data_IF_116674385092
#
_entry.id   IF_116674385092
#
_cell.length_a   1.000
_cell.length_b   1.000
_cell.length_c   1.000
_cell.angle_alpha   90.00
_cell.angle_beta   90.00
_cell.angle_gamma   90.00
#
_symmetry.space_group_name_H-M   'P 1'
#
loop_
_entity.id
_entity.type
_entity.pdbx_description
1 polymer ?
#
# COMPACT_ATOMS: atom_id res chain seq x y z
N UNK A 1 -3.48 -19.02 -14.30
CA UNK A 1 -3.80 -20.39 -13.60
C UNK A 1 -4.43 -20.26 -12.14
N UNK A 2 -4.90 -20.89 -11.23
CA UNK A 2 -5.18 -20.92 -9.69
C UNK A 2 -3.87 -21.00 -9.44
N UNK A 3 -3.55 -20.39 -8.60
CA UNK A 3 -2.26 -20.29 -7.39
C UNK A 3 -2.75 -20.94 -6.13
N UNK A 4 -1.86 -21.68 -5.71
CA UNK A 4 -2.18 -21.47 -4.02
C UNK A 4 -0.81 -20.83 -3.33
N UNK A 5 -1.05 -19.59 -2.06
CA UNK A 5 0.16 -19.41 -1.58
C UNK A 5 -0.39 -19.27 -0.21
N UNK A 6 0.78 -19.51 0.69
CA UNK A 6 0.57 -20.02 1.70
C UNK A 6 0.74 -18.79 2.83
N UNK A 7 0.36 -18.21 3.99
CA UNK A 7 0.30 -16.68 4.01
C UNK A 7 1.96 -16.23 4.48
N UNK A 8 3.24 -16.84 4.51
CA UNK A 8 4.22 -16.35 4.88
C UNK A 8 4.31 -15.57 2.77
N UNK A 9 4.03 -16.37 2.01
CA UNK A 9 4.08 -15.70 0.92
C UNK A 9 3.20 -14.85 0.66
N UNK A 10 2.04 -14.53 1.11
CA UNK A 10 1.29 -13.90 0.72
C UNK A 10 1.61 -12.07 1.99
N UNK A 11 1.95 -12.38 2.80
CA UNK A 11 3.08 -11.61 3.48
C UNK A 11 4.09 -10.75 3.10
N UNK A 12 4.95 -11.74 2.39
CA UNK A 12 6.21 -11.42 1.62
C UNK A 12 5.74 -10.61 0.44
N UNK A 13 4.58 -11.15 -0.24
CA UNK A 13 4.13 -10.12 -1.29
C UNK A 13 3.75 -9.10 -0.75
N UNK A 14 3.05 -8.67 0.39
CA UNK A 14 2.56 -7.33 0.68
C UNK A 14 3.66 -6.47 1.44
N UNK A 15 4.76 -6.87 2.10
CA UNK A 15 6.06 -6.35 2.22
C UNK A 15 6.67 -5.63 0.98
N UNK A 16 6.56 -6.55 -0.15
CA UNK A 16 7.48 -5.65 -0.97
C UNK A 16 6.93 -5.04 -2.30
N UNK A 17 5.51 -5.08 -2.29
CA UNK A 17 4.55 -4.09 -2.54
C UNK A 17 4.37 -2.60 -1.85
N UNK A 18 4.62 -2.96 -0.73
CA UNK A 18 4.69 -1.97 0.44
C UNK A 18 6.00 -1.52 0.09
N UNK A 19 7.27 -1.90 0.16
CA UNK A 19 8.15 -1.39 0.05
C UNK A 19 8.45 -0.65 -1.20
N UNK A 20 7.88 -1.08 -2.39
CA UNK A 20 7.82 -0.20 -3.65
C UNK A 20 6.62 1.03 -3.54
N UNK A 21 5.98 0.90 -2.72
CA UNK A 21 4.98 2.14 -2.13
C UNK A 21 6.01 3.50 -2.02
N UNK A 22 6.68 3.13 -0.73
CA UNK A 22 7.63 3.44 -0.33
C UNK A 22 8.70 4.33 -1.28
N UNK A 23 9.49 3.08 -1.94
CA UNK A 23 10.00 3.75 -3.25
C UNK A 23 9.54 5.07 -4.04
N UNK A 24 8.35 4.77 -4.20
CA UNK A 24 7.56 5.37 -5.41
C UNK A 24 7.20 7.02 -4.51
N UNK A 25 7.10 6.97 -2.80
CA UNK A 25 7.26 8.19 -2.15
C UNK A 25 9.19 8.87 -1.87
N UNK A 26 9.95 8.05 -1.88
CA UNK A 26 11.34 8.83 -2.11
C UNK A 26 10.92 9.66 -3.49
N UNK A 27 10.86 8.58 -4.73
CA UNK A 27 11.14 9.43 -6.00
C UNK A 27 9.95 10.78 -5.89
N UNK A 28 8.99 10.91 -5.56
CA UNK A 28 7.79 11.97 -5.08
C UNK A 28 8.57 13.39 -4.38
N UNK A 29 9.13 12.64 -3.10
CA UNK A 29 9.88 13.85 -2.36
C UNK A 29 10.74 14.71 -3.19
N UNK A 30 11.44 13.76 -4.15
CA UNK A 30 12.50 14.42 -4.64
C UNK A 30 11.97 15.39 -6.06
N UNK A 31 11.24 14.85 -6.57
CA UNK A 31 10.18 15.30 -7.58
C UNK A 31 9.52 16.96 -7.04
N UNK A 32 8.63 16.69 -6.07
CA UNK A 32 8.07 18.13 -5.37
C UNK A 32 9.16 18.97 -5.52
N UNK A 33 8.48 20.23 -6.00
CA UNK A 33 9.14 21.39 -5.43
C UNK A 33 8.66 22.09 -4.51
N UNK A 34 7.57 21.84 -4.08
CA UNK A 34 7.05 22.49 -3.12
C UNK A 34 7.39 21.82 -1.81
N UNK A 35 7.39 22.66 -0.84
CA UNK A 35 7.81 22.18 0.84
C UNK A 35 6.84 21.61 1.60
N UNK A 36 5.65 22.41 0.87
CA UNK A 36 4.35 21.35 1.80
C UNK A 36 4.09 20.00 1.40
N UNK A 37 3.97 20.38 0.21
CA UNK A 37 3.74 18.81 -0.57
C UNK A 37 4.72 18.11 -0.12
N UNK A 38 6.31 18.24 0.00
CA UNK A 38 7.51 16.90 -0.12
C UNK A 38 6.84 16.85 1.91
N UNK A 39 6.68 17.73 2.88
CA UNK A 39 5.73 17.12 4.03
C UNK A 39 5.11 16.63 4.11
N UNK A 40 4.16 16.44 3.33
CA UNK A 40 3.01 15.65 3.08
C UNK A 40 3.46 14.01 2.26
N UNK A 41 4.23 14.42 1.58
CA UNK A 41 4.88 12.78 1.20
C UNK A 41 5.67 12.19 2.26
N UNK A 42 6.28 12.81 3.19
CA UNK A 42 7.16 12.27 3.64
C UNK A 42 6.19 12.29 5.28
N UNK A 43 5.36 12.58 5.48
CA UNK A 43 4.37 12.05 6.52
C UNK A 43 3.79 11.09 5.99
N UNK A 44 3.56 10.42 5.15
CA UNK A 44 2.75 9.42 4.94
C UNK A 44 3.89 8.28 4.43
N UNK A 45 4.95 8.69 3.92
CA UNK A 45 6.15 8.00 4.00
C UNK A 45 6.59 7.10 5.72
N UNK A 46 6.66 8.41 6.29
CA UNK A 46 7.08 8.08 7.86
C UNK A 46 5.99 6.93 8.90
N UNK A 47 4.35 7.37 8.13
CA UNK A 47 3.67 6.28 8.66
C UNK A 47 3.52 4.92 7.95
N UNK A 48 4.23 5.05 6.53
CA UNK A 48 3.82 3.74 5.96
C UNK A 48 5.37 2.76 6.51
N UNK A 49 6.38 3.36 6.75
CA UNK A 49 7.84 2.87 7.80
C UNK A 49 7.41 2.12 9.16
N UNK A 50 6.73 2.69 9.57
CA UNK A 50 5.85 2.35 10.80
C UNK A 50 5.71 1.18 10.49
N UNK A 51 4.52 1.11 9.93
CA UNK A 51 3.79 -0.12 9.42
C UNK A 51 4.53 -1.57 8.84
N UNK A 52 5.30 -1.30 8.38
CA UNK A 52 6.26 -2.06 7.12
C UNK A 52 7.24 -2.63 8.38
N UNK A 53 7.55 -1.99 9.75
CA UNK A 53 8.21 -2.68 10.59
C UNK A 53 7.25 -3.48 11.03
N UNK A 54 6.03 -3.16 11.75
CA UNK A 54 5.38 -3.89 12.49
C UNK A 54 5.04 -4.91 10.90
N UNK A 55 4.44 -5.48 10.09
CA UNK A 55 4.45 -6.32 9.34
C UNK A 55 5.46 -7.12 9.33
N UNK A 56 6.71 -6.71 9.27
CA UNK A 56 7.58 -7.55 9.13
C UNK A 56 8.21 -8.20 10.27
N UNK A 57 7.98 -7.62 11.54
CA UNK A 57 8.03 -8.63 12.77
C UNK A 57 6.67 -9.13 13.49
N UNK A 58 5.87 -9.39 12.53
CA UNK A 58 4.66 -10.58 12.73
C UNK A 58 5.12 -11.87 12.81
N UNK A 59 5.14 -12.89 14.00
CA UNK A 59 5.25 -14.07 14.35
C UNK A 59 4.14 -14.54 13.53
N UNK A 60 4.00 -15.31 12.35
CA UNK A 60 3.05 -16.03 11.64
C UNK A 60 2.33 -17.65 12.90
N UNK A 61 3.57 -17.81 13.59
CA UNK A 61 3.03 -19.03 14.35
C UNK A 61 1.92 -18.40 15.29
N UNK A 62 2.00 -17.40 15.72
CA UNK A 62 0.76 -16.63 16.62
C UNK A 62 -0.77 -16.96 15.91
N UNK A 63 -0.68 -17.22 14.62
CA UNK A 63 -2.01 -16.52 13.83
C UNK A 63 -2.51 -18.52 13.10
N UNK A 64 -2.20 -18.72 13.19
CA UNK A 64 -2.12 -20.40 13.02
C UNK A 64 -1.60 -20.99 12.40
N UNK A 65 -1.96 -22.30 12.16
CA UNK A 65 -1.43 -23.13 11.02
C UNK A 65 -1.38 -22.43 9.41
N UNK A 66 -0.34 -22.26 8.70
CA UNK A 66 -0.29 -22.08 7.55
C UNK A 66 -1.41 -22.45 6.76
N UNK A 67 -2.32 -21.89 6.06
CA UNK A 67 -3.55 -22.34 5.49
C UNK A 67 -2.87 -21.87 3.87
N UNK A 68 -3.66 -22.50 3.02
CA UNK A 68 -2.94 -22.70 1.80
C UNK A 68 -4.56 -21.29 1.10
N UNK A 69 -4.40 -20.30 0.85
CA UNK A 69 -5.70 -19.47 0.10
C UNK A 69 -5.33 -19.44 -1.39
N UNK A 70 -6.25 -19.47 -1.72
CA UNK A 70 -5.95 -19.99 -2.73
C UNK A 70 -6.01 -18.31 -3.65
N UNK A 71 -5.06 -18.05 -4.26
CA UNK A 71 -4.27 -17.08 -4.95
C UNK A 71 -5.04 -17.04 -6.35
N UNK A 72 -5.76 -15.84 -6.82
CA UNK A 72 -6.68 -16.09 -8.09
C UNK A 72 -4.67 -14.72 -8.67
N UNK A 73 -4.09 -15.63 -9.52
CA UNK A 73 -2.40 -15.44 -9.92
C UNK A 73 -2.75 -14.06 -10.95
N UNK A 74 -3.91 -13.01 -10.64
CA UNK A 74 -4.04 -12.20 -11.81
C UNK A 74 -3.26 -10.81 -11.34
N UNK A 75 -3.14 -10.77 -10.28
CA UNK A 75 -2.39 -9.43 -10.44
C UNK A 75 -0.90 -9.83 -10.66
N UNK A 76 -0.53 -9.35 -11.68
CA UNK A 76 1.20 -9.07 -12.06
C UNK A 76 1.84 -8.10 -11.01
N UNK A 77 2.64 -8.19 -10.63
CA UNK A 77 3.50 -6.82 -9.90
C UNK A 77 3.78 -5.66 -10.85
N UNK A 78 3.56 -5.97 -11.89
CA UNK A 78 3.65 -4.66 -13.34
C UNK A 78 1.70 -4.34 -13.57
N UNK A 79 0.85 -4.87 -12.91
CA UNK A 79 -0.18 -4.06 -12.92
C UNK A 79 -1.03 -3.76 -11.77
N UNK A 80 -0.67 -3.57 -10.77
CA UNK A 80 -0.82 -3.36 -9.58
C UNK A 80 0.37 -1.75 -9.41
N UNK A 81 0.98 -1.93 -10.04
CA UNK A 81 2.61 -0.64 -9.63
C UNK A 81 2.05 -0.12 -11.40
N UNK A 82 2.10 1.30 -11.43
CA UNK A 82 2.08 1.90 -12.03
C UNK A 82 3.62 1.84 -12.36
N UNK A 83 4.23 1.48 -13.08
CA UNK A 83 5.37 1.48 -13.80
C UNK A 83 5.81 2.85 -14.60
N UNK A 84 6.68 3.94 -13.62
CA UNK A 84 7.21 4.68 -14.17
C UNK A 84 5.68 6.09 -14.76
N UNK A 85 5.45 7.09 -13.67
CA UNK A 85 4.99 8.34 -14.64
C UNK A 85 5.14 9.67 -13.38
N UNK A 86 6.54 9.62 -12.72
CA UNK A 86 6.70 10.34 -12.37
C UNK A 86 8.08 11.47 -12.96
N UNK A 87 7.81 12.23 -13.18
CA UNK A 87 8.62 13.00 -14.23
C UNK A 87 8.80 14.41 -13.30
N UNK A 88 10.03 14.78 -13.93
CA UNK A 88 10.70 16.15 -13.09
C UNK A 88 9.37 17.78 -13.35
N UNK A 89 8.40 17.32 -14.43
CA UNK A 89 7.07 18.37 -14.23
C UNK A 89 5.94 17.32 -13.88
N UNK A 90 6.03 16.06 -13.23
CA UNK A 90 5.21 16.13 -12.90
C UNK A 90 4.27 17.31 -11.80
N UNK A 91 2.90 17.69 -11.89
CA UNK A 91 2.05 17.75 -10.55
C UNK A 91 1.85 17.40 -9.44
N UNK A 92 1.79 18.17 -8.63
CA UNK A 92 1.80 17.72 -6.93
C UNK A 92 0.61 16.63 -7.27
N UNK A 93 -0.81 17.07 -8.04
CA UNK A 93 -1.90 16.66 -8.18
C UNK A 93 -1.45 14.99 -8.90
N UNK A 94 -0.73 14.92 -9.77
CA UNK A 94 -0.68 14.08 -10.61
C UNK A 94 -0.12 12.81 -9.63
N UNK A 95 1.44 13.45 -8.85
CA UNK A 95 1.91 12.86 -8.38
C UNK A 95 1.08 11.92 -6.79
N UNK A 96 0.26 12.79 -6.02
CA UNK A 96 -1.00 12.43 -4.99
C UNK A 96 -1.91 11.64 -5.87
N UNK A 97 -2.49 11.82 -6.84
CA UNK A 97 -3.11 10.67 -7.85
C UNK A 97 -2.60 9.44 -7.94
N UNK A 98 -1.29 9.61 -8.36
CA UNK A 98 -0.71 7.87 -8.85
C UNK A 98 -0.54 7.42 -6.97
N UNK A 99 -0.21 8.21 -5.81
CA UNK A 99 -0.25 7.26 -4.56
C UNK A 99 -1.30 7.42 -4.63
N UNK A 100 -2.74 7.62 -4.30
CA UNK A 100 -3.96 7.27 -4.26
C UNK A 100 -4.56 6.01 -5.17
N UNK A 101 -4.05 6.02 -6.38
CA UNK A 101 -4.18 4.86 -7.31
C UNK A 101 -3.62 3.60 -6.61
N UNK A 102 -2.30 3.92 -6.05
CA UNK A 102 -1.33 2.53 -5.72
C UNK A 102 -2.17 1.91 -4.03
N UNK A 103 -2.10 3.06 -3.46
CA UNK A 103 -2.90 2.78 -2.17
C UNK A 103 -4.39 1.85 -2.30
N UNK A 104 -5.10 2.47 -3.25
CA UNK A 104 -6.40 1.65 -3.47
C UNK A 104 -6.09 0.59 -4.07
N UNK A 105 -5.47 0.13 -5.08
CA UNK A 105 -5.31 -1.25 -5.60
C UNK A 105 -4.55 -1.76 -4.12
N UNK A 106 -3.96 -1.47 -3.08
CA UNK A 106 -3.40 -2.16 -2.05
C UNK A 106 -4.45 -2.75 -1.32
N UNK A 107 -5.19 -1.74 -0.63
CA UNK A 107 -6.47 -1.95 -0.45
C UNK A 107 -7.53 -3.10 -0.59
N UNK A 108 -7.73 -2.91 -2.09
CA UNK A 108 -8.43 -4.28 -3.18
C UNK A 108 -7.77 -5.56 -2.60
N UNK A 109 -6.43 -5.27 -3.18
CA UNK A 109 -5.93 -6.64 -2.65
C UNK A 109 -5.86 -7.48 -1.18
N UNK A 110 -5.88 -6.50 -0.36
CA UNK A 110 -6.35 -7.04 0.90
C UNK A 110 -7.13 -7.45 1.64
N UNK A 111 -8.46 -6.89 1.01
CA UNK A 111 -9.87 -7.11 1.09
C UNK A 111 -9.79 -8.42 0.42
N UNK A 112 -9.27 -8.50 -0.77
CA UNK A 112 -9.50 -9.82 -1.41
C UNK A 112 -8.99 -10.93 -0.72
N UNK A 113 -7.99 -10.56 -0.21
CA UNK A 113 -7.07 -11.65 0.50
C UNK A 113 -8.62 -12.28 1.81
N UNK A 114 -8.68 -11.05 2.32
CA UNK A 114 -9.67 -11.61 3.59
C UNK A 114 -11.02 -12.60 3.29
N UNK A 115 -11.37 -11.98 2.08
CA UNK A 115 -12.52 -12.66 1.46
C UNK A 115 -12.53 -14.36 0.84
N UNK A 116 -10.61 -14.84 0.91
CA UNK A 116 -10.60 -15.99 0.87
C UNK A 116 -9.80 -17.04 2.16
N UNK A 117 -9.69 -16.09 3.02
CA UNK A 117 -8.90 -16.57 4.32
C UNK A 117 -10.13 -17.36 4.85
N UNK A 118 -9.96 -18.65 5.61
CA UNK A 118 -11.06 -19.18 6.86
C UNK A 118 -10.43 -18.45 8.10
N UNK A 119 -9.51 -18.60 8.68
CA UNK A 119 -9.09 -18.27 10.08
C UNK A 119 -9.22 -16.90 10.56
N UNK A 120 -9.95 -16.61 11.38
CA UNK A 120 -10.47 -15.96 11.78
C UNK A 120 -9.14 -14.45 12.05
N UNK A 121 -8.23 -15.26 12.99
CA UNK A 121 -7.11 -14.44 13.35
C UNK A 121 -6.21 -13.56 11.91
N UNK A 122 -6.30 -14.71 10.99
CA UNK A 122 -5.19 -14.55 9.50
C UNK A 122 -6.49 -13.01 8.97
N UNK A 123 -7.88 -13.05 8.88
CA UNK A 123 -8.60 -12.19 8.67
C UNK A 123 -8.65 -10.90 9.17
N UNK A 124 -8.23 -11.14 10.40
CA UNK A 124 -8.17 -9.83 11.62
C UNK A 124 -6.90 -8.85 10.93
N UNK A 125 -5.75 -9.58 10.51
CA UNK A 125 -4.64 -9.01 10.04
C UNK A 125 -4.88 -8.29 9.11
N UNK A 126 -5.29 -8.81 7.57
CA UNK A 126 -5.63 -8.20 6.80
C UNK A 126 -6.72 -7.17 6.53
N UNK A 127 -7.65 -7.26 7.40
CA UNK A 127 -8.64 -6.40 7.33
C UNK A 127 -8.00 -4.86 7.93
N UNK A 128 -7.02 -5.20 9.05
CA UNK A 128 -6.68 -4.20 9.47
C UNK A 128 -5.44 -3.70 8.89
N UNK A 129 -5.05 -4.26 7.91
CA UNK A 129 -4.31 -3.59 6.95
C UNK A 129 -4.82 -2.91 5.87
N UNK A 130 -5.87 -3.30 5.57
CA UNK A 130 -7.53 -2.53 4.61
C UNK A 130 -7.80 -1.57 5.30
N UNK A 131 -7.91 -1.48 6.77
CA UNK A 131 -8.48 -0.45 7.31
C UNK A 131 -7.38 0.77 7.52
N UNK A 132 -5.87 0.27 7.48
CA UNK A 132 -4.94 1.30 7.37
C UNK A 132 -5.16 1.69 6.17
N UNK A 133 -4.98 0.74 5.10
CA UNK A 133 -4.83 1.65 3.77
C UNK A 133 -5.84 2.65 3.58
N UNK A 134 -7.16 2.50 4.08
CA UNK A 134 -8.40 3.28 4.21
C UNK A 134 -7.97 4.73 4.93
N UNK A 135 -7.22 4.38 6.11
CA UNK A 135 -6.31 6.38 6.70
C UNK A 135 -5.53 6.50 6.09
N UNK A 136 -4.70 5.48 5.27
CA UNK A 136 -3.93 6.83 4.09
C UNK A 136 -4.57 7.54 2.47
N UNK A 137 -5.83 6.86 2.58
CA UNK A 137 -6.21 7.14 1.45
C UNK A 137 -6.91 8.92 1.66
N UNK A 138 -7.56 8.31 2.99
CA UNK A 138 -7.96 9.37 3.41
C UNK A 138 -7.10 10.58 3.81
N UNK A 139 -5.96 10.60 4.33
CA UNK A 139 -4.68 11.47 4.33
C UNK A 139 -4.42 11.90 3.14
N UNK A 140 -3.73 11.27 2.19
CA UNK A 140 -3.50 11.57 0.92
C UNK A 140 -4.56 12.47 0.58
N UNK A 141 -5.78 12.27 0.25
CA UNK A 141 -7.34 13.07 0.07
C UNK A 141 -7.19 14.40 0.42
N UNK A 142 -6.89 14.58 1.77
CA UNK A 142 -7.15 15.73 2.40
C UNK A 142 -6.00 16.40 2.12
N UNK A 143 -4.41 16.03 2.08
CA UNK A 143 -3.86 17.09 1.28
C UNK A 143 -3.94 17.51 0.20
N UNK A 144 -4.61 16.53 -0.60
CA UNK A 144 -4.80 16.82 -2.04
C UNK A 144 -5.80 17.93 -2.18
N UNK A 145 -6.53 18.01 -1.27
CA UNK A 145 -8.28 18.84 -1.18
C UNK A 145 -7.62 19.98 -0.40
N UNK A 146 -6.34 20.44 0.15
CA UNK A 146 -5.82 21.54 0.75
C UNK A 146 -5.12 22.44 -0.08
N UNK A 147 -4.52 21.52 -1.16
CA UNK A 147 -3.51 22.07 -2.43
C UNK A 147 -4.33 22.36 -3.38
N UNK A 148 -5.49 21.90 -3.28
CA UNK A 148 -6.73 22.40 -4.36
C UNK A 148 -7.36 23.53 -4.17
N UNK A 149 -7.52 23.90 -2.91
CA UNK A 149 -8.49 24.80 -2.31
C UNK A 149 -7.32 26.24 -1.84
N UNK A 150 -6.11 25.99 -1.67
CA UNK A 150 -5.25 27.32 -1.39
C UNK A 150 -4.40 27.77 -2.69
N UNK A 151 -5.03 27.41 -3.49
CA UNK A 151 -5.25 28.13 -5.17
C UNK A 151 -6.03 29.15 -5.35
#
# INVERSE_FOLDING_TARGET
MISFKDLKDILSITIKWEGKLKDFYDVAEFALSNEESKKAVSGLRSNLLKNLDVLKNIDLKNYGKTEWVRYASDYKDDELIPIRKVYRDSTPEEIFSQILEYQAKLKEFYSMIVSKLISVKQKELFESLAAFKDEQIFETKRFMESFISGK
#
